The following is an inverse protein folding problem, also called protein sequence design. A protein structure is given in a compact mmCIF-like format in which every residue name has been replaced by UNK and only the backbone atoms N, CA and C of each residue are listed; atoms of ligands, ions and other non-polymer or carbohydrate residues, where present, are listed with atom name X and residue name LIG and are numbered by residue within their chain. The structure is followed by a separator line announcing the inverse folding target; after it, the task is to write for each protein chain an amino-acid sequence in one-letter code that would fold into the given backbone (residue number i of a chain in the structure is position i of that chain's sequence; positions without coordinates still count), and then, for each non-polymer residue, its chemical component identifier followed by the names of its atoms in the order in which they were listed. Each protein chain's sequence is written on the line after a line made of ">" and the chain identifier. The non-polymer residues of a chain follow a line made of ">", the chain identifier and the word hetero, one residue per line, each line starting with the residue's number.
data_IF_846720404078
#
_entry.id   IF_846720404078
#
_cell.length_a   1.000
_cell.length_b   1.000
_cell.length_c   1.000
_cell.angle_alpha   90.00
_cell.angle_beta   90.00
_cell.angle_gamma   90.00
#
_symmetry.space_group_name_H-M   'P 1'
#
loop_
_entity.id
_entity.type
_entity.pdbx_description
1 polymer ?
#
# COMPACT_ATOMS: atom_id res chain seq x y z
N UNK A 1 7.91 -18.07 7.19
CA UNK A 1 8.26 -17.06 6.20
C UNK A 1 8.80 -15.79 7.62
N UNK A 2 9.73 -16.08 8.06
CA UNK A 2 10.00 -15.15 9.26
C UNK A 2 11.79 -14.88 8.81
N UNK A 3 11.94 -13.71 9.91
CA UNK A 3 13.44 -14.38 9.94
C UNK A 3 14.15 -13.87 11.69
N UNK A 4 15.33 -14.32 11.99
CA UNK A 4 15.83 -13.90 13.58
C UNK A 4 16.93 -12.48 13.57
N UNK A 5 16.28 -11.77 14.29
CA UNK A 5 16.93 -10.22 14.39
C UNK A 5 17.16 -10.54 16.24
N UNK A 6 18.65 -10.59 15.88
CA UNK A 6 18.76 -10.70 17.93
C UNK A 6 18.28 -11.72 18.22
N UNK A 7 17.17 -11.91 19.44
CA UNK A 7 16.75 -12.74 20.04
C UNK A 7 15.14 -12.82 19.96
N UNK A 8 14.43 -11.98 19.17
CA UNK A 8 13.28 -11.71 18.07
C UNK A 8 13.21 -12.70 17.05
N UNK A 9 12.01 -13.30 16.87
CA UNK A 9 11.18 -13.91 15.15
C UNK A 9 10.69 -12.57 14.97
N UNK A 10 11.03 -12.30 13.53
CA UNK A 10 10.57 -11.16 12.83
C UNK A 10 10.16 -11.26 11.55
N UNK A 11 8.79 -10.91 10.78
CA UNK A 11 8.55 -11.02 9.34
C UNK A 11 7.84 -9.40 8.92
N UNK A 12 8.17 -9.25 7.75
CA UNK A 12 7.49 -7.94 7.15
C UNK A 12 6.33 -8.20 6.16
N UNK A 13 5.30 -7.37 5.96
CA UNK A 13 4.78 -7.35 5.44
C UNK A 13 4.74 -6.10 4.36
N UNK A 14 4.15 -5.98 3.31
CA UNK A 14 3.97 -4.52 2.57
C UNK A 14 2.26 -4.35 2.30
N UNK A 15 1.97 -3.18 2.46
CA UNK A 15 0.24 -3.08 1.76
C UNK A 15 0.79 -2.67 0.14
N UNK A 16 -0.39 -3.69 -0.01
CA UNK A 16 -0.58 -3.58 -1.45
C UNK A 16 -1.10 -2.65 -2.42
N UNK A 17 -2.23 -2.63 -1.36
CA UNK A 17 -3.88 -1.90 -2.11
C UNK A 17 -4.12 -1.09 -0.84
N UNK A 18 -4.91 -0.29 -1.22
CA UNK A 18 -5.63 0.58 -0.31
C UNK A 18 -7.08 1.20 -0.86
N UNK A 19 -8.42 1.07 0.33
CA UNK A 19 -9.04 1.83 -0.12
C UNK A 19 -9.28 2.97 -0.91
N UNK A 20 -10.45 2.86 -1.72
CA UNK A 20 -10.68 4.57 -1.91
C UNK A 20 -11.25 5.25 -1.28
N UNK A 21 -11.74 5.18 -0.13
CA UNK A 21 -12.16 5.96 1.14
C UNK A 21 -11.70 5.53 2.59
N UNK A 22 -10.95 5.90 3.45
CA UNK A 22 -10.51 5.44 4.55
C UNK A 22 -11.63 6.14 5.78
N UNK A 23 -12.67 5.00 6.08
CA UNK A 23 -13.30 5.83 7.12
C UNK A 23 -12.95 5.70 8.20
N UNK A 24 -11.72 4.76 8.60
CA UNK A 24 -10.70 4.92 9.59
C UNK A 24 -9.73 5.81 9.11
N UNK A 25 -9.29 6.84 9.51
CA UNK A 25 -8.14 7.45 9.13
C UNK A 25 -6.82 7.07 10.31
N UNK A 26 -7.44 6.61 11.42
CA UNK A 26 -6.57 6.14 12.62
C UNK A 26 -5.75 4.74 12.60
N UNK A 27 -6.53 3.82 11.39
CA UNK A 27 -5.95 2.39 11.57
C UNK A 27 -4.55 1.94 11.01
N UNK A 28 -4.05 2.43 10.38
CA UNK A 28 -2.61 2.36 10.64
C UNK A 28 -1.67 2.83 11.70
N UNK A 29 -1.82 4.14 12.18
CA UNK A 29 -1.61 4.76 13.49
C UNK A 29 -2.14 3.64 14.94
N UNK A 30 -3.24 3.03 15.11
CA UNK A 30 -3.38 2.39 16.30
C UNK A 30 -2.92 1.29 15.98
N UNK A 31 -2.38 0.52 14.78
CA UNK A 31 -0.88 -0.84 14.24
C UNK A 31 -0.39 -0.37 14.96
N UNK A 32 0.51 0.92 14.36
CA UNK A 32 1.79 1.25 15.00
C UNK A 32 1.96 1.72 16.44
N UNK A 33 0.78 1.79 17.64
CA UNK A 33 0.95 1.72 18.64
C UNK A 33 0.75 0.41 19.69
N UNK A 34 0.71 -0.72 18.41
CA UNK A 34 0.70 -2.55 19.00
C UNK A 34 2.05 -2.61 19.22
N UNK A 35 2.51 -3.22 20.52
CA UNK A 35 3.57 -4.16 21.05
C UNK A 35 3.81 -5.12 19.85
N UNK A 36 5.01 -4.51 19.72
CA UNK A 36 5.74 -6.06 18.16
C UNK A 36 5.33 -5.31 16.95
N UNK A 37 4.96 -4.54 16.85
CA UNK A 37 4.68 -3.54 15.37
C UNK A 37 5.56 -2.33 15.07
N UNK A 38 6.28 -2.29 13.77
CA UNK A 38 6.98 -1.06 13.94
C UNK A 38 6.01 -0.85 12.22
N UNK A 39 5.56 0.59 12.16
CA UNK A 39 5.45 0.99 10.91
C UNK A 39 6.58 1.63 9.70
N UNK A 40 6.78 1.70 8.87
CA UNK A 40 7.55 1.86 7.93
C UNK A 40 7.15 2.89 6.62
N UNK A 41 7.04 4.19 6.92
CA UNK A 41 5.97 4.86 6.18
C UNK A 41 7.02 5.94 4.75
N UNK A 42 7.14 5.41 3.41
CA UNK A 42 8.02 6.06 2.45
C UNK A 42 7.42 6.80 2.12
N UNK A 43 7.61 8.08 1.89
CA UNK A 43 6.96 9.28 0.97
C UNK A 43 7.52 10.03 0.16
N UNK A 44 7.00 9.84 -1.19
CA UNK A 44 7.62 11.27 -2.19
C UNK A 44 6.84 11.80 -2.94
N UNK A 45 6.87 12.91 -3.20
CA UNK A 45 6.28 13.71 -3.86
C UNK A 45 6.28 13.34 -5.74
N UNK A 46 5.30 13.09 -5.87
CA UNK A 46 4.90 13.08 -7.66
C UNK A 46 5.53 14.60 -8.32
N UNK A 47 5.98 13.95 -8.81
CA UNK A 47 6.44 15.34 -10.07
C UNK A 47 5.27 15.49 -11.28
N UNK A 48 5.56 16.93 -11.52
CA UNK A 48 4.52 17.26 -12.58
C UNK A 48 4.66 16.09 -14.07
N UNK A 49 5.40 15.65 -14.52
CA UNK A 49 6.07 14.89 -15.50
C UNK A 49 5.37 13.54 -14.96
N UNK A 50 5.68 12.76 -14.30
CA UNK A 50 4.90 12.17 -13.48
C UNK A 50 3.32 11.95 -13.54
N UNK A 51 3.05 12.83 -12.59
CA UNK A 51 1.19 13.17 -12.90
C UNK A 51 0.57 13.31 -14.50
N UNK A 52 1.53 13.79 -15.17
CA UNK A 52 0.99 13.85 -16.58
C UNK A 52 1.05 12.44 -16.70
N UNK A 53 1.99 11.73 -16.62
CA UNK A 53 1.92 10.33 -17.42
C UNK A 53 0.99 9.44 -16.66
N UNK A 54 0.61 9.29 -15.60
CA UNK A 54 -0.46 8.49 -14.25
C UNK A 54 -1.98 9.16 -15.19
N UNK A 55 -2.19 10.52 -15.93
CA UNK A 55 -2.95 10.89 -16.07
C UNK A 55 -3.63 10.32 -17.51
N UNK A 56 -2.52 10.28 -18.42
CA UNK A 56 -2.46 10.05 -19.77
C UNK A 56 -2.68 8.35 -19.67
N UNK A 57 -2.13 7.67 -18.93
CA UNK A 57 -1.97 6.20 -19.08
C UNK A 57 -3.62 5.86 -18.43
N UNK A 58 -4.09 6.21 -17.37
CA UNK A 58 -5.30 6.44 -16.77
C UNK A 58 -6.57 6.67 -18.02
N UNK A 59 -6.49 7.70 -18.47
CA UNK A 59 -7.31 8.06 -19.95
C UNK A 59 -7.37 6.83 -21.00
N UNK A 60 -6.19 6.47 -21.75
CA UNK A 60 -5.35 5.60 -22.18
C UNK A 60 -6.44 3.92 -22.14
N UNK A 61 -6.30 3.85 -20.57
CA UNK A 61 -6.78 2.46 -20.00
C UNK A 61 -8.20 2.35 -20.37
N UNK A 62 -9.07 3.92 -19.71
CA UNK A 62 -10.56 3.73 -19.93
C UNK A 62 -10.50 3.78 -21.75
N UNK A 63 -10.04 4.59 -22.42
CA UNK A 63 -10.34 4.37 -23.65
C UNK A 63 -10.20 2.69 -24.50
N UNK A 64 -9.34 2.10 -24.24
CA UNK A 64 -9.17 1.00 -24.52
C UNK A 64 -10.46 -0.21 -23.88
N UNK A 65 -10.73 0.30 -22.03
CA UNK A 65 -11.97 -0.30 -21.72
C UNK A 65 -13.20 -0.34 -22.38
N UNK A 66 -13.30 1.15 -23.14
CA UNK A 66 -14.53 0.96 -23.41
C UNK A 66 -14.82 0.46 -25.32
N UNK A 67 -13.76 0.30 -25.58
CA UNK A 67 -13.32 -0.52 -26.90
C UNK A 67 -13.59 -1.52 -26.86
N UNK A 68 -13.04 -2.48 -25.69
CA UNK A 68 -13.34 -3.95 -25.34
C UNK A 68 -14.68 -4.41 -24.96
N UNK A 69 -15.68 -3.61 -24.72
CA UNK A 69 -17.21 -4.00 -24.37
C UNK A 69 -17.53 -5.42 -24.63
N UNK A 70 -16.76 -6.58 -24.14
CA UNK A 70 -18.03 -7.95 -24.87
C UNK A 70 -17.90 -8.18 -23.03
N UNK A 71 -17.54 -7.65 -21.91
CA UNK A 71 -17.84 -8.54 -20.55
C UNK A 71 -18.56 -7.47 -19.46
N UNK A 72 -19.43 -7.94 -19.22
CA UNK A 72 -20.08 -6.95 -18.14
C UNK A 72 -19.16 -6.57 -16.58
N UNK A 73 -18.17 -7.65 -16.30
CA UNK A 73 -17.13 -7.51 -15.46
C UNK A 73 -16.10 -6.90 -16.18
N UNK A 74 -15.42 -6.61 -17.41
CA UNK A 74 -14.72 -5.28 -17.62
C UNK A 74 -15.17 -3.68 -17.36
N UNK A 75 -16.94 -4.10 -17.62
CA UNK A 75 -17.47 -2.86 -18.04
C UNK A 75 -17.49 -2.14 -16.26
N UNK A 76 -17.57 -2.82 -15.03
CA UNK A 76 -18.21 -2.47 -14.01
C UNK A 76 -16.60 -2.25 -12.96
N UNK A 77 -15.58 -2.76 -13.92
CA UNK A 77 -13.90 -2.25 -13.57
C UNK A 77 -13.69 -1.14 -14.19
N UNK A 78 -13.98 -1.03 -15.22
CA UNK A 78 -13.99 0.34 -16.10
C UNK A 78 -14.77 1.70 -15.77
N UNK A 79 -15.63 1.06 -14.43
CA UNK A 79 -16.34 2.34 -14.78
C UNK A 79 -16.12 2.89 -12.85
N UNK A 80 -15.64 1.94 -12.44
CA UNK A 80 -14.44 2.23 -11.10
C UNK A 80 -13.49 3.09 -11.27
N UNK A 81 -12.48 2.44 -12.46
CA UNK A 81 -11.39 3.44 -12.92
C UNK A 81 -11.90 4.58 -13.15
N UNK A 82 -12.85 4.84 -13.85
CA UNK A 82 -13.48 5.98 -14.47
C UNK A 82 -13.61 7.09 -12.91
N UNK A 83 -14.24 6.57 -11.98
CA UNK A 83 -14.26 7.22 -10.94
C UNK A 83 -12.97 7.85 -10.06
N UNK A 84 -12.24 6.72 -9.98
CA UNK A 84 -10.68 6.98 -9.77
C UNK A 84 -10.43 8.19 -10.39
N UNK A 85 -10.24 7.96 -11.38
CA UNK A 85 -9.03 9.19 -12.56
C UNK A 85 -10.05 10.40 -12.30
N UNK A 86 -11.32 10.50 -12.44
CA UNK A 86 -12.08 11.51 -12.18
C UNK A 86 -12.01 12.81 -10.65
N UNK A 87 -11.39 11.52 -10.00
CA UNK A 87 -11.34 11.69 -8.61
C UNK A 87 -9.78 12.25 -8.34
N UNK A 88 -9.09 11.94 -9.21
CA UNK A 88 -7.55 12.44 -9.31
C UNK A 88 -7.28 13.10 -9.82
N UNK A 89 -8.01 13.82 -10.96
CA UNK A 89 -8.63 15.00 -12.14
C UNK A 89 -9.10 15.90 -10.82
N UNK A 90 -10.17 15.90 -9.78
CA UNK A 90 -10.81 16.60 -9.14
C UNK A 90 -9.51 17.38 -8.18
N UNK A 91 -9.12 16.42 -7.39
CA UNK A 91 -8.19 17.06 -6.67
C UNK A 91 -6.67 17.83 -7.47
N UNK A 92 -6.46 17.77 -8.54
CA UNK A 92 -5.65 18.34 -9.31
C UNK A 92 -6.30 19.59 -9.04
N UNK A 93 -7.63 19.65 -9.46
CA UNK A 93 -8.18 21.29 -9.25
C UNK A 93 -8.14 21.88 -8.17
N UNK A 94 -7.88 20.87 -7.04
CA UNK A 94 -8.19 21.66 -6.01
C UNK A 94 -6.72 21.81 -5.50
N UNK A 95 -5.33 21.86 -6.10
CA UNK A 95 -4.38 21.77 -6.13
C UNK A 95 -3.84 20.82 -4.50
N UNK A 96 -4.48 19.60 -4.14
CA UNK A 96 -4.07 18.55 -3.32
C UNK A 96 -2.83 18.21 -4.26
N UNK A 97 -1.60 17.92 -3.50
CA UNK A 97 -0.60 17.39 -3.84
C UNK A 97 -0.73 16.05 -3.93
N UNK A 98 -0.27 15.13 -5.05
CA UNK A 98 -0.13 13.79 -4.85
C UNK A 98 1.39 13.27 -4.51
N UNK A 99 1.40 11.84 -3.67
CA UNK A 99 2.52 11.15 -3.06
C UNK A 99 2.30 10.03 -3.50
N UNK A 100 3.92 9.70 -4.10
CA UNK A 100 4.07 8.13 -3.90
C UNK A 100 4.32 7.67 -2.64
N UNK A 101 3.10 6.66 -1.72
CA UNK A 101 3.40 5.96 -0.54
C UNK A 101 3.62 4.43 -0.47
N UNK A 102 4.46 4.04 -0.19
CA UNK A 102 5.09 2.90 0.08
C UNK A 102 4.62 2.56 2.04
N UNK A 103 4.00 1.17 2.45
CA UNK A 103 3.94 1.15 3.53
C UNK A 103 4.62 -0.30 3.43
N UNK A 104 5.72 -0.38 4.73
CA UNK A 104 5.80 -1.61 5.16
C UNK A 104 5.65 -1.89 6.78
N UNK A 105 4.99 -3.01 7.82
CA UNK A 105 4.66 -3.43 8.97
C UNK A 105 5.65 -4.42 9.14
N UNK A 106 6.62 -4.44 10.10
CA UNK A 106 7.27 -4.96 10.16
C UNK A 106 6.51 -6.14 12.25
N UNK A 107 6.99 -6.84 12.16
CA UNK A 107 6.52 -7.51 12.87
C UNK A 107 7.27 -8.25 13.95
N UNK A 108 7.46 -8.47 15.03
CA UNK A 108 8.37 -9.01 16.03
C UNK A 108 7.63 -9.71 17.22
N UNK A 109 8.09 -10.67 17.59
CA UNK A 109 7.97 -11.45 18.95
C UNK A 109 8.62 -12.24 19.38
N UNK A 110 8.76 -12.80 20.33
CA UNK A 110 10.20 -13.33 21.07
C UNK A 110 10.14 -15.44 20.79
N UNK A 111 8.52 -15.57 20.05
CA UNK A 111 8.61 -17.01 19.45
C UNK A 111 8.37 -16.84 18.17
N UNK A 112 8.24 -18.12 17.47
CA UNK A 112 7.44 -18.19 16.42
C UNK A 112 5.73 -18.39 16.48
N UNK A 113 5.30 -19.03 17.58
CA UNK A 113 4.04 -19.14 17.72
C UNK A 113 3.51 -17.74 17.87
N UNK A 114 4.10 -16.73 18.79
CA UNK A 114 3.37 -15.17 19.35
C UNK A 114 3.25 -14.66 17.72
N UNK A 115 4.82 -14.93 16.99
CA UNK A 115 4.61 -13.87 15.58
C UNK A 115 3.70 -14.28 14.55
N UNK A 116 3.37 -15.77 14.85
CA UNK A 116 1.90 -16.01 13.98
C UNK A 116 0.81 -15.43 14.38
N UNK A 117 0.20 -15.37 15.75
CA UNK A 117 -0.65 -15.30 16.41
C UNK A 117 -0.55 -13.10 15.93
N UNK A 118 0.02 -12.89 16.15
CA UNK A 118 0.36 -11.27 15.71
C UNK A 118 0.03 -11.15 14.52
N UNK A 119 0.50 -11.69 13.74
CA UNK A 119 0.55 -11.86 11.98
C UNK A 119 -0.98 -11.43 11.83
N UNK A 120 -1.36 -12.86 12.40
CA UNK A 120 -2.83 -12.91 11.79
C UNK A 120 -4.02 -11.87 12.36
N UNK A 121 -3.40 -11.61 13.52
CA UNK A 121 -4.28 -10.23 14.49
C UNK A 121 -3.95 -8.77 13.17
N UNK A 122 -3.01 -8.50 12.85
CA UNK A 122 -2.47 -7.82 12.09
C UNK A 122 -3.25 -7.32 10.80
N UNK A 123 -3.09 -9.44 10.00
CA UNK A 123 -3.59 -8.81 8.81
C UNK A 123 -5.19 -8.42 8.67
N UNK A 124 -5.69 -9.54 10.23
CA UNK A 124 -7.25 -9.32 10.25
C UNK A 124 -7.85 -7.43 10.20
N UNK A 125 -7.02 -7.23 11.05
CA UNK A 125 -7.21 -5.67 11.34
C UNK A 125 -7.23 -4.70 9.80
N UNK A 126 -6.47 -4.89 9.04
CA UNK A 126 -5.78 -4.88 7.87
C UNK A 126 -6.61 -4.94 6.84
N UNK A 127 -7.55 -6.41 6.66
CA UNK A 127 -8.41 -6.57 6.02
C UNK A 127 -9.72 -6.06 6.07
N UNK A 128 -10.05 -5.47 7.47
CA UNK A 128 -11.26 -5.47 7.79
C UNK A 128 -11.62 -3.49 7.48
N UNK A 129 -9.96 -3.04 7.54
CA UNK A 129 -9.60 -1.28 6.79
C UNK A 129 -9.36 -1.29 5.42
N UNK A 130 -10.19 -2.94 4.53
CA UNK A 130 -9.89 -2.94 3.38
C UNK A 130 -8.55 -2.61 2.79
N UNK A 131 -7.47 -2.73 3.82
CA UNK A 131 -6.21 -2.80 2.94
C UNK A 131 -5.86 -3.95 2.81
N UNK A 132 -5.12 -4.33 1.59
CA UNK A 132 -4.41 -5.68 0.62
C UNK A 132 -2.62 -5.48 0.99
N UNK A 133 -2.71 -6.87 1.81
CA UNK A 133 -1.13 -7.05 1.73
C UNK A 133 -0.82 -8.07 1.26
N UNK A 134 0.93 -8.39 0.90
CA UNK A 134 1.34 -9.09 0.72
C UNK A 134 2.39 -9.30 2.15
N UNK A 135 2.85 -10.89 2.01
CA UNK A 135 4.10 -11.20 3.33
C UNK A 135 5.14 -12.02 2.05
N UNK A 136 6.07 -11.10 1.78
CA UNK A 136 7.33 -10.99 1.25
C UNK A 136 7.51 -12.28 1.37
N UNK A 137 7.29 -13.66 0.73
CA UNK A 137 7.79 -14.91 0.30
C UNK A 137 8.89 -14.51 -0.42
N UNK A 138 9.99 -15.58 0.71
CA UNK A 138 11.49 -15.48 -0.22
C UNK A 138 12.19 -14.18 0.18
N UNK A 139 11.87 -12.96 0.33
CA UNK A 139 12.51 -11.50 0.40
C UNK A 139 11.80 -11.20 1.60
N UNK A 140 11.89 -11.50 2.82
CA UNK A 140 12.29 -10.90 4.06
C UNK A 140 13.48 -10.07 4.41
N UNK A 141 14.45 -10.47 3.84
CA UNK A 141 15.62 -9.82 3.99
C UNK A 141 15.19 -8.38 3.20
N UNK A 142 14.80 -8.09 2.54
CA UNK A 142 14.58 -6.78 1.27
C UNK A 142 13.17 -6.65 2.11
N UNK A 143 12.48 -6.49 2.96
CA UNK A 143 11.43 -6.56 3.39
C UNK A 143 12.16 -6.13 5.21
N UNK A 144 13.18 -6.81 5.87
CA UNK A 144 13.93 -6.48 6.80
C UNK A 144 14.67 -4.48 6.55
N UNK A 145 15.13 -4.87 5.30
CA UNK A 145 15.92 -3.23 5.03
C UNK A 145 14.95 -2.38 4.61
N UNK A 146 13.81 -2.81 4.26
CA UNK A 146 12.76 -1.91 3.90
C UNK A 146 11.90 -1.25 5.26
N UNK A 147 12.09 -1.99 6.37
CA UNK A 147 11.14 -1.42 7.35
C UNK A 147 12.35 -1.25 8.38
N UNK A 148 13.33 -0.84 8.21
CA UNK A 148 14.68 -0.41 9.35
C UNK A 148 14.89 0.94 9.04
N UNK A 149 15.25 1.57 10.22
CA UNK A 149 15.04 3.15 10.05
C UNK A 149 16.38 3.80 9.27
N UNK A 150 17.06 2.87 8.18
CA UNK A 150 18.01 3.40 7.27
C UNK A 150 17.56 4.34 6.15
N UNK A 151 15.93 4.24 6.27
CA UNK A 151 15.11 4.73 4.94
C UNK A 151 15.72 4.34 3.40
N UNK A 152 15.82 2.94 3.51
CA UNK A 152 15.72 2.82 2.33
C UNK A 152 14.48 1.40 1.80
N UNK A 153 13.92 2.08 0.54
CA UNK A 153 12.85 1.46 0.17
C UNK A 153 13.31 0.45 -1.03
N UNK A 154 13.57 -0.85 -0.52
CA UNK A 154 14.22 -1.96 -1.52
C UNK A 154 13.16 -2.10 -2.87
N UNK A 155 12.29 -2.43 -2.28
CA UNK A 155 11.11 -2.25 -3.36
C UNK A 155 10.69 -1.62 -4.22
N UNK A 156 11.09 -0.16 -3.94
CA UNK A 156 10.41 0.73 -4.80
C UNK A 156 9.22 1.10 -5.22
N UNK A 157 9.16 0.81 -6.92
CA UNK A 157 7.48 1.70 -7.27
C UNK A 157 6.83 0.05 -7.13
N UNK A 158 7.33 -1.37 -6.50
CA UNK A 158 6.49 -2.64 -6.69
C UNK A 158 5.30 -1.98 -5.85
N UNK A 159 5.96 -1.68 -4.07
CA UNK A 159 4.86 -1.48 -3.33
C UNK A 159 4.16 0.29 -3.47
N UNK A 160 4.53 0.80 -3.83
CA UNK A 160 4.50 2.24 -4.03
C UNK A 160 3.03 2.79 -4.69
N UNK A 161 2.30 3.41 -3.96
CA UNK A 161 1.16 3.80 -5.20
C UNK A 161 0.76 5.36 -4.77
N UNK A 162 0.18 5.89 -5.69
CA UNK A 162 -0.25 7.39 -5.86
C UNK A 162 -1.47 7.56 -4.89
N UNK A 163 -1.09 8.57 -3.88
CA UNK A 163 -2.11 8.76 -2.83
C UNK A 163 -2.30 10.34 -3.02
N UNK A 164 -3.36 10.61 -2.39
CA UNK A 164 -3.78 12.04 -2.07
C UNK A 164 -2.60 12.51 -0.77
N UNK A 165 -1.97 13.73 -0.82
CA UNK A 165 -1.64 14.30 0.65
C UNK A 165 -2.13 14.42 1.70
N UNK A 166 -3.74 14.47 1.71
CA UNK A 166 -4.35 14.98 2.35
C UNK A 166 -5.58 14.12 3.15
#
# INVERSE_FOLDING_TARGET
>A
DHYICGSMYRCTLALRSYPATTEELALLRHLGEKSGVTLSIYTRQVTAAEENGILHNAENKNRMARSSTNSMKAAVTAEGNLQDVAELIAMRKNREPLVHCAVYIDLAARDPESLRRLREEVTAELVRGKLGTDQLLLRQQDGFLSSNPMGRNTFRSQYERVLPAS
#
